data_IF_237603298822
#
_entry.id   IF_237603298822
#
_cell.length_a   1.000
_cell.length_b   1.000
_cell.length_c   1.000
_cell.angle_alpha   90.00
_cell.angle_beta   90.00
_cell.angle_gamma   90.00
#
_symmetry.space_group_name_H-M   'P 1'
#
loop_
_entity.id
_entity.type
_entity.pdbx_description
1 polymer ?
#
# COMPACT_ATOMS: atom_id res chain seq x y z
N UNK A 1 -23.02 7.58 -65.03
CA UNK A 1 -22.12 6.80 -63.72
C UNK A 1 -22.55 6.40 -62.72
N UNK A 2 -22.80 5.60 -62.14
CA UNK A 2 -23.28 5.10 -60.65
C UNK A 2 -21.83 3.94 -59.97
N UNK A 3 -21.13 4.68 -59.31
CA UNK A 3 -20.16 4.11 -58.51
C UNK A 3 -20.53 3.26 -57.96
N UNK A 4 -20.44 1.65 -58.27
CA UNK A 4 -20.54 0.67 -57.26
C UNK A 4 -19.87 0.34 -55.69
N UNK A 5 -20.65 -0.11 -55.08
CA UNK A 5 -20.39 -0.47 -53.55
C UNK A 5 -19.57 -1.41 -53.71
N UNK A 6 -18.48 -1.28 -52.90
CA UNK A 6 -17.65 -2.50 -52.65
C UNK A 6 -18.23 -2.87 -50.97
N UNK A 7 -18.46 -4.16 -50.95
CA UNK A 7 -18.49 -4.96 -50.11
C UNK A 7 -16.96 -5.08 -49.21
N UNK A 8 -16.81 -5.06 -48.07
CA UNK A 8 -15.91 -5.89 -47.61
C UNK A 8 -16.45 -7.00 -46.86
N UNK A 9 -15.58 -7.79 -47.59
CA UNK A 9 -16.12 -9.52 -47.05
C UNK A 9 -15.13 -9.17 -45.59
N UNK A 10 -16.32 -9.61 -44.36
CA UNK A 10 -15.44 -10.20 -43.18
C UNK A 10 -15.02 -11.38 -43.23
N UNK A 11 -13.19 -11.56 -43.16
CA UNK A 11 -12.60 -12.70 -42.83
C UNK A 11 -12.72 -12.52 -41.30
N UNK A 12 -13.98 -13.23 -40.77
CA UNK A 12 -13.47 -13.60 -39.39
C UNK A 12 -13.26 -14.98 -39.78
N UNK A 13 -11.98 -14.93 -39.33
CA UNK A 13 -11.00 -16.14 -39.06
C UNK A 13 -11.27 -16.39 -37.47
N UNK A 14 -10.98 -17.76 -37.24
CA UNK A 14 -10.89 -17.99 -35.04
C UNK A 14 -9.62 -17.05 -35.34
N UNK A 15 -8.91 -16.27 -34.40
CA UNK A 15 -7.84 -15.98 -33.99
C UNK A 15 -7.23 -17.35 -33.11
N UNK A 16 -6.26 -17.78 -34.11
CA UNK A 16 -5.37 -18.49 -33.44
C UNK A 16 -4.75 -17.75 -31.98
N UNK A 17 -4.95 -18.33 -30.89
CA UNK A 17 -4.18 -17.70 -29.91
C UNK A 17 -2.91 -17.99 -30.42
N UNK A 18 -2.05 -16.41 -29.91
CA UNK A 18 -0.63 -16.80 -29.96
C UNK A 18 -0.09 -17.93 -29.06
N UNK A 19 1.07 -18.80 -29.61
CA UNK A 19 1.58 -19.35 -29.20
C UNK A 19 2.44 -18.94 -27.81
N UNK A 20 2.48 -19.19 -26.78
CA UNK A 20 3.05 -19.07 -25.34
C UNK A 20 4.67 -18.64 -25.58
N UNK A 21 5.06 -17.58 -24.72
CA UNK A 21 6.11 -17.18 -25.00
C UNK A 21 7.11 -17.51 -24.37
N UNK A 22 8.33 -17.64 -24.42
CA UNK A 22 9.88 -17.76 -23.14
C UNK A 22 9.75 -16.33 -22.15
N UNK A 23 10.22 -16.14 -21.03
CA UNK A 23 10.64 -15.55 -20.66
C UNK A 23 11.67 -15.39 -20.09
N UNK A 24 12.88 -14.81 -21.42
CA UNK A 24 14.38 -14.16 -21.24
C UNK A 24 14.66 -14.41 -19.66
N UNK A 25 14.41 -13.44 -19.27
CA UNK A 25 14.49 -13.46 -17.80
C UNK A 25 14.89 -14.76 -16.62
N UNK A 26 13.65 -15.86 -17.06
CA UNK A 26 13.63 -16.49 -16.03
C UNK A 26 13.78 -17.87 -17.21
N UNK A 27 14.82 -18.38 -17.83
CA UNK A 27 15.34 -19.43 -18.98
C UNK A 27 16.16 -20.54 -18.30
N UNK A 28 16.07 -21.04 -17.76
CA UNK A 28 17.47 -22.12 -17.30
C UNK A 28 18.23 -23.10 -18.57
N UNK A 29 19.03 -23.24 -19.44
CA UNK A 29 19.48 -23.86 -20.56
C UNK A 29 19.49 -25.51 -19.38
N UNK A 30 19.75 -25.86 -18.43
CA UNK A 30 19.89 -26.78 -17.18
C UNK A 30 18.24 -27.37 -17.17
N UNK A 31 17.41 -26.17 -17.02
CA UNK A 31 15.88 -26.14 -15.96
C UNK A 31 15.65 -27.77 -16.86
N UNK A 32 14.08 -28.14 -15.84
CA UNK A 32 14.05 -29.50 -15.88
C UNK A 32 12.30 -29.46 -15.95
N UNK A 33 11.96 -28.29 -16.02
CA UNK A 33 10.36 -27.80 -16.11
C UNK A 33 10.03 -26.45 -16.73
N UNK A 34 8.94 -26.67 -17.29
CA UNK A 34 8.72 -25.34 -17.56
C UNK A 34 7.23 -24.87 -17.09
N UNK A 35 7.11 -23.92 -16.41
CA UNK A 35 5.78 -23.44 -15.84
C UNK A 35 5.24 -22.38 -17.12
N UNK A 36 3.96 -22.40 -17.10
CA UNK A 36 3.37 -22.08 -17.73
C UNK A 36 2.24 -21.04 -17.16
N UNK A 37 2.57 -19.61 -17.54
CA UNK A 37 1.19 -18.60 -16.72
C UNK A 37 0.70 -17.70 -17.72
N UNK A 38 -0.26 -17.40 -17.97
CA UNK A 38 -0.98 -16.81 -19.35
C UNK A 38 -0.24 -17.24 -20.64
N UNK A 39 0.13 -16.29 -21.04
CA UNK A 39 0.84 -16.18 -22.48
C UNK A 39 2.55 -16.56 -22.57
N UNK A 40 2.88 -16.95 -21.55
CA UNK A 40 4.23 -16.71 -20.73
C UNK A 40 4.68 -17.96 -19.91
N UNK A 41 5.70 -18.67 -20.76
CA UNK A 41 6.69 -19.85 -20.38
C UNK A 41 8.11 -19.27 -19.50
N UNK A 42 8.53 -20.61 -18.88
CA UNK A 42 9.21 -20.09 -17.46
C UNK A 42 10.36 -21.50 -17.22
N UNK A 43 11.31 -21.49 -17.86
CA UNK A 43 11.87 -22.93 -17.29
C UNK A 43 12.44 -22.80 -16.49
N UNK A 44 12.44 -23.69 -15.79
CA UNK A 44 13.35 -23.71 -14.12
C UNK A 44 13.43 -24.91 -13.82
N UNK A 45 14.03 -25.36 -12.45
CA UNK A 45 14.60 -26.27 -11.44
C UNK A 45 13.41 -26.94 -10.53
N UNK A 46 12.77 -28.30 -10.64
CA UNK A 46 11.83 -28.52 -9.61
C UNK A 46 12.36 -28.35 -8.32
N UNK A 47 13.95 -28.95 -8.60
CA UNK A 47 14.25 -28.82 -7.05
C UNK A 47 14.52 -27.67 -6.22
N UNK A 48 14.78 -26.54 -7.01
CA UNK A 48 14.62 -25.20 -6.29
C UNK A 48 13.08 -24.43 -6.17
N UNK A 49 12.00 -24.53 -7.02
CA UNK A 49 11.03 -24.43 -6.44
C UNK A 49 10.35 -25.69 -4.86
N UNK A 50 10.73 -26.62 -5.07
CA UNK A 50 10.09 -27.81 -4.39
C UNK A 50 11.01 -27.49 -2.99
N UNK A 51 12.24 -27.20 -2.92
CA UNK A 51 12.76 -26.52 -1.64
C UNK A 51 12.56 -25.52 -1.01
N UNK A 52 11.46 -24.48 -1.51
CA UNK A 52 10.86 -23.44 -1.35
C UNK A 52 8.93 -23.88 -0.68
N UNK A 53 8.86 -24.59 -1.72
CA UNK A 53 7.46 -24.69 -1.72
C UNK A 53 7.51 -25.92 -1.41
N UNK A 54 6.48 -26.40 -0.33
CA UNK A 54 5.66 -27.48 -0.52
C UNK A 54 4.69 -28.20 -1.26
N UNK A 55 3.94 -26.95 -1.37
CA UNK A 55 2.90 -27.11 -2.38
C UNK A 55 3.71 -27.49 -4.24
N UNK A 56 4.96 -26.95 -4.63
CA UNK A 56 5.55 -27.42 -5.78
C UNK A 56 6.42 -28.60 -5.49
N UNK A 57 6.47 -29.12 -4.44
CA UNK A 57 6.85 -30.55 -3.98
C UNK A 57 5.98 -31.43 -4.35
N UNK A 58 5.10 -31.34 -4.15
CA UNK A 58 4.12 -32.05 -3.97
C UNK A 58 3.57 -32.45 -5.60
N UNK A 59 2.98 -30.96 -6.24
CA UNK A 59 3.02 -31.07 -7.54
C UNK A 59 3.79 -31.94 -8.60
N UNK A 60 5.22 -31.52 -8.35
CA UNK A 60 5.91 -32.51 -9.22
C UNK A 60 6.11 -33.71 -8.79
N UNK A 61 5.50 -34.37 -7.81
CA UNK A 61 5.67 -35.83 -7.19
C UNK A 61 4.32 -36.33 -8.15
N UNK A 62 3.22 -36.07 -8.19
CA UNK A 62 2.18 -36.68 -9.24
C UNK A 62 2.61 -37.57 -10.41
N UNK A 63 2.00 -38.37 -10.70
CA UNK A 63 2.88 -39.27 -11.60
C UNK A 63 2.02 -38.81 -13.03
N UNK A 64 2.91 -38.18 -13.74
CA UNK A 64 2.51 -37.34 -15.01
C UNK A 64 2.01 -38.21 -16.13
N UNK A 65 1.16 -37.95 -16.58
CA UNK A 65 -0.06 -38.70 -18.13
C UNK A 65 1.50 -38.82 -19.22
N UNK A 66 1.54 -39.96 -20.06
CA UNK A 66 2.51 -40.11 -21.05
C UNK A 66 2.26 -39.26 -21.96
N UNK A 67 1.22 -38.38 -22.13
CA UNK A 67 0.57 -38.15 -23.41
C UNK A 67 1.19 -35.82 -22.66
N UNK A 68 1.55 -35.36 -22.13
CA UNK A 68 1.49 -34.13 -21.72
C UNK A 68 2.37 -33.77 -22.97
N UNK A 69 2.08 -32.21 -23.00
CA UNK A 69 2.95 -31.19 -23.78
C UNK A 69 4.35 -31.24 -23.06
N UNK A 70 5.29 -30.89 -23.84
CA UNK A 70 6.69 -30.39 -23.61
C UNK A 70 7.41 -29.49 -24.53
N UNK A 71 8.12 -29.26 -23.87
CA UNK A 71 9.09 -27.71 -24.65
C UNK A 71 10.38 -28.25 -23.90
N UNK A 72 11.20 -28.16 -24.77
CA UNK A 72 12.64 -28.54 -24.89
C UNK A 72 12.69 -30.06 -24.20
N UNK A 73 12.06 -30.95 -24.41
CA UNK A 73 11.73 -32.23 -23.49
C UNK A 73 11.52 -31.83 -22.25
N UNK A 74 10.88 -30.89 -21.51
CA UNK A 74 10.47 -30.41 -20.47
C UNK A 74 9.31 -30.73 -19.92
N UNK A 75 8.70 -31.20 -18.97
CA UNK A 75 6.62 -31.30 -18.93
C UNK A 75 6.21 -29.74 -19.05
N UNK A 76 5.37 -29.36 -19.18
CA UNK A 76 4.69 -28.13 -19.03
C UNK A 76 3.68 -28.12 -17.38
N UNK A 77 4.02 -27.26 -16.81
CA UNK A 77 3.16 -27.30 -15.86
C UNK A 77 2.05 -25.87 -15.80
N UNK A 78 1.17 -26.14 -16.13
CA UNK A 78 -0.08 -24.44 -16.49
C UNK A 78 -0.35 -24.22 -15.19
N UNK A 79 -0.19 -22.99 -14.60
CA UNK A 79 -0.53 -22.02 -13.77
C UNK A 79 -1.68 -20.90 -13.92
N UNK A 80 -2.47 -21.01 -13.17
CA UNK A 80 -3.99 -19.70 -13.41
C UNK A 80 -3.34 -18.51 -12.81
N UNK A 81 -2.32 -18.11 -12.32
CA UNK A 81 -1.69 -16.67 -12.06
C UNK A 81 -0.87 -16.06 -13.57
N UNK A 82 -1.09 -14.78 -12.96
CA UNK A 82 -0.13 -13.70 -14.11
C UNK A 82 1.02 -13.94 -14.12
N UNK A 83 1.44 -13.52 -15.47
CA UNK A 83 2.72 -14.29 -15.85
C UNK A 83 4.08 -12.90 -14.78
N UNK A 84 3.64 -12.05 -14.34
CA UNK A 84 4.42 -10.87 -13.92
C UNK A 84 4.33 -11.42 -12.63
N UNK A 85 3.87 -11.81 -11.73
CA UNK A 85 3.57 -12.44 -10.32
C UNK A 85 4.96 -14.04 -10.34
N UNK A 86 4.17 -14.66 -11.57
CA UNK A 86 5.63 -15.59 -11.87
C UNK A 86 6.96 -15.82 -11.64
N UNK A 87 6.98 -14.82 -12.74
CA UNK A 87 8.30 -14.20 -13.19
C UNK A 87 9.46 -13.48 -11.81
N UNK A 88 7.88 -12.66 -10.94
CA UNK A 88 9.16 -11.92 -9.99
C UNK A 88 9.11 -12.66 -8.91
N UNK A 89 8.37 -14.11 -8.50
CA UNK A 89 8.69 -15.10 -7.90
C UNK A 89 10.06 -16.17 -7.72
N UNK A 90 10.27 -16.47 -9.40
CA UNK A 90 10.87 -17.22 -10.06
C UNK A 90 12.40 -16.03 -9.84
N UNK A 91 12.25 -14.69 -10.05
CA UNK A 91 13.66 -14.32 -10.06
C UNK A 91 14.05 -13.91 -8.50
N UNK A 92 12.84 -13.68 -7.76
CA UNK A 92 13.30 -13.82 -6.44
C UNK A 92 13.87 -15.00 -5.82
N UNK A 93 13.12 -16.16 -6.11
CA UNK A 93 14.09 -17.69 -5.60
C UNK A 93 15.36 -18.02 -6.52
N UNK A 94 15.65 -17.30 -7.11
CA UNK A 94 16.71 -17.45 -7.95
C UNK A 94 18.07 -16.79 -7.45
N UNK A 95 17.90 -15.81 -6.47
CA UNK A 95 18.34 -14.48 -6.13
C UNK A 95 18.78 -13.68 -6.90
N UNK A 96 18.36 -13.37 -7.75
CA UNK A 96 18.34 -11.95 -8.61
C UNK A 96 18.68 -10.56 -7.93
N UNK A 97 19.35 -9.70 -7.99
CA UNK A 97 19.64 -8.50 -7.19
C UNK A 97 18.96 -7.49 -6.96
N UNK A 98 17.82 -7.76 -7.73
CA UNK A 98 16.67 -6.57 -8.12
C UNK A 98 15.74 -6.92 -7.13
N UNK A 99 15.57 -8.43 -7.08
CA UNK A 99 14.45 -8.52 -6.39
C UNK A 99 15.03 -9.60 -5.15
N UNK A 100 16.46 -8.95 -4.54
CA UNK A 100 16.92 -9.55 -3.16
C UNK A 100 17.37 -8.48 -2.06
N UNK A 101 18.25 -7.60 -3.11
CA UNK A 101 19.21 -6.87 -3.21
C UNK A 101 18.60 -5.79 -2.14
N UNK A 102 17.78 -5.49 -1.30
CA UNK A 102 17.97 -4.16 -0.75
C UNK A 102 16.56 -3.82 0.20
N UNK A 103 17.10 -2.80 0.96
CA UNK A 103 15.87 -2.16 1.39
C UNK A 103 14.50 -1.95 1.11
N UNK A 104 14.53 -1.85 0.20
CA UNK A 104 13.38 -1.36 -0.48
C UNK A 104 13.29 -2.15 -2.09
N UNK A 105 11.68 -2.52 -3.00
CA UNK A 105 11.58 -3.23 -3.81
C UNK A 105 10.20 -2.66 -4.25
N UNK A 106 10.30 -2.81 -5.36
CA UNK A 106 9.25 -2.23 -6.14
C UNK A 106 7.38 -2.73 -5.71
N UNK A 107 6.35 -2.10 -5.52
CA UNK A 107 5.60 -2.38 -5.33
C UNK A 107 4.56 -3.72 -5.84
N UNK A 108 5.18 -4.17 -7.06
CA UNK A 108 5.17 -5.45 -8.11
C UNK A 108 5.41 -6.40 -7.61
N UNK A 109 6.64 -6.49 -7.05
CA UNK A 109 7.49 -7.33 -6.51
C UNK A 109 6.90 -7.42 -5.04
N UNK A 110 6.62 -6.39 -4.72
CA UNK A 110 6.07 -7.51 -2.85
C UNK A 110 4.96 -7.76 -2.88
N UNK A 111 4.11 -7.45 -3.89
CA UNK A 111 2.82 -7.70 -4.05
C UNK A 111 2.80 -9.65 -4.30
N UNK A 112 3.43 -9.46 -5.71
CA UNK A 112 4.06 -11.26 -5.91
C UNK A 112 4.94 -12.01 -5.05
N UNK A 113 5.42 -11.37 -4.18
CA UNK A 113 6.03 -11.83 -2.60
C UNK A 113 4.80 -12.22 -2.00
N UNK A 114 3.84 -11.82 -1.71
CA UNK A 114 2.34 -11.62 -0.65
C UNK A 114 1.88 -12.79 -1.20
N UNK A 115 1.07 -12.37 -2.63
CA UNK A 115 0.76 -13.76 -3.33
C UNK A 115 1.03 -15.20 -3.23
N UNK A 116 1.96 -15.36 -4.06
CA UNK A 116 2.94 -16.35 -4.61
C UNK A 116 3.01 -17.08 -3.10
N UNK A 117 3.46 -15.94 -2.19
CA UNK A 117 4.23 -16.85 -0.73
C UNK A 117 3.25 -17.47 0.12
N UNK A 118 1.54 -16.48 -0.31
CA UNK A 118 0.37 -17.53 0.14
C UNK A 118 0.19 -18.62 -0.81
N UNK A 119 0.11 -18.09 -1.72
CA UNK A 119 -0.51 -19.71 -2.83
C UNK A 119 0.36 -20.74 -2.63
N UNK A 120 1.32 -20.52 -2.55
CA UNK A 120 2.22 -22.26 -3.00
C UNK A 120 3.37 -22.51 -1.62
N UNK A 121 2.66 -21.36 -0.34
CA UNK A 121 3.10 -21.49 1.05
C UNK A 121 4.83 -21.50 0.71
N UNK A 122 5.22 -20.29 0.79
CA UNK A 122 6.41 -19.96 0.80
C UNK A 122 6.83 -18.63 1.47
N UNK A 123 7.34 -19.65 2.95
CA UNK A 123 6.59 -18.49 3.97
C UNK A 123 7.89 -17.73 3.91
N UNK A 124 9.13 -17.43 3.95
CA UNK A 124 10.20 -16.49 3.86
C UNK A 124 10.14 -15.41 3.37
N UNK A 125 9.35 -15.73 2.12
CA UNK A 125 8.80 -14.58 0.78
C UNK A 125 7.65 -14.04 1.26
N UNK A 126 6.51 -14.76 1.96
CA UNK A 126 4.88 -14.08 2.15
C UNK A 126 5.51 -13.31 3.21
N UNK A 127 6.27 -13.56 4.03
CA UNK A 127 6.14 -13.00 5.64
C UNK A 127 7.24 -11.51 5.14
N UNK A 128 8.06 -11.73 4.30
CA UNK A 128 9.15 -10.35 4.07
C UNK A 128 8.44 -9.52 3.22
N UNK A 129 7.45 -10.25 2.29
CA UNK A 129 6.59 -9.01 1.32
C UNK A 129 5.52 -8.25 2.23
N UNK A 130 4.72 -8.69 3.67
CA UNK A 130 4.37 -8.44 4.89
C UNK A 130 5.08 -7.50 4.96
N UNK A 131 5.81 -7.44 5.59
CA UNK A 131 6.92 -6.63 6.61
C UNK A 131 7.04 -5.52 5.52
N UNK A 132 7.33 -5.33 4.19
CA UNK A 132 7.59 -4.22 3.53
C UNK A 132 5.69 -3.40 3.44
N UNK A 133 5.04 -4.09 2.94
CA UNK A 133 4.01 -3.87 3.65
C UNK A 133 3.64 -2.87 4.54
N UNK A 134 3.57 -3.11 6.17
CA UNK A 134 3.43 -3.00 7.43
C UNK A 134 4.36 -1.72 7.60
N UNK A 135 6.39 -2.12 6.87
CA UNK A 135 6.84 -0.53 6.82
C UNK A 135 6.20 0.44 6.40
N UNK A 136 5.43 0.01 5.23
CA UNK A 136 5.46 1.55 4.66
C UNK A 136 4.03 2.00 5.25
N UNK A 137 2.57 0.82 5.56
CA UNK A 137 1.79 1.42 6.25
C UNK A 137 1.69 0.89 7.65
N UNK A 138 1.77 1.61 8.62
CA UNK A 138 2.50 0.89 9.88
C UNK A 138 1.13 0.99 10.50
N UNK A 139 0.94 0.53 11.64
CA UNK A 139 -0.42 0.47 12.55
C UNK A 139 0.14 1.43 13.50
N UNK A 140 1.56 1.51 14.42
CA UNK A 140 2.09 2.44 15.11
C UNK A 140 1.86 3.60 14.57
N UNK A 141 1.69 4.56 15.67
CA UNK A 141 1.92 6.55 14.85
C UNK A 141 3.39 6.63 15.07
N UNK A 142 4.12 6.07 16.13
CA UNK A 142 5.56 6.19 15.73
C UNK A 142 6.37 6.21 14.70
N UNK A 143 6.13 4.85 14.18
CA UNK A 143 6.39 3.83 13.06
C UNK A 143 5.93 4.91 11.43
N UNK A 144 4.60 5.50 11.82
CA UNK A 144 3.84 6.73 10.74
C UNK A 144 5.02 7.59 10.43
N UNK A 145 5.39 8.12 11.88
CA UNK A 145 6.16 9.66 12.44
C UNK A 145 7.16 9.11 11.30
N UNK A 146 7.90 8.23 11.61
CA UNK A 146 9.51 7.90 10.97
C UNK A 146 9.32 8.09 9.50
N UNK A 147 8.08 7.40 9.15
CA UNK A 147 8.30 7.42 7.96
C UNK A 147 7.61 8.36 6.60
N UNK A 148 7.14 9.57 7.67
CA UNK A 148 6.66 10.84 6.87
C UNK A 148 8.18 11.70 6.81
N UNK A 149 9.04 11.39 7.62
CA UNK A 149 10.02 12.68 8.13
C UNK A 149 11.24 12.19 7.59
N UNK A 150 11.48 10.99 7.58
CA UNK A 150 12.87 10.78 7.67
C UNK A 150 13.60 9.34 6.95
N UNK A 151 12.26 8.34 6.35
CA UNK A 151 12.26 6.96 6.17
C UNK A 151 12.81 7.08 4.94
N UNK A 152 14.46 6.15 4.22
CA UNK A 152 13.88 5.60 3.16
C UNK A 152 12.84 4.39 2.76
N UNK A 153 11.83 4.82 1.75
CA UNK A 153 10.45 4.26 1.32
C UNK A 153 10.84 2.21 1.57
N UNK A 154 10.26 1.56 2.12
CA UNK A 154 10.18 0.29 2.14
C UNK A 154 9.86 -0.01 0.44
N UNK A 155 9.01 0.35 -0.73
CA UNK A 155 8.43 -0.16 -1.82
C UNK A 155 8.74 1.25 -2.83
N UNK A 156 9.66 1.07 -3.40
CA UNK A 156 10.08 2.09 -4.67
C UNK A 156 8.65 2.36 -5.56
N UNK A 157 8.62 4.07 -5.71
CA UNK A 157 7.66 4.39 -6.82
C UNK A 157 8.32 3.85 -7.81
N UNK A 158 7.69 3.73 -8.95
CA UNK A 158 8.00 3.98 -10.09
C UNK A 158 7.83 5.05 -10.71
N UNK A 159 8.47 5.33 -11.67
CA UNK A 159 8.35 6.86 -12.57
C UNK A 159 7.08 6.82 -12.68
N UNK A 160 6.47 8.26 -12.17
CA UNK A 160 5.20 8.80 -12.40
C UNK A 160 4.00 7.82 -11.45
N UNK A 161 4.45 6.78 -10.81
CA UNK A 161 3.98 6.20 -9.37
C UNK A 161 3.65 7.26 -7.90
N UNK A 162 2.46 7.60 -7.44
CA UNK A 162 3.16 8.12 -6.14
C UNK A 162 2.67 7.44 -5.00
N UNK A 163 2.39 8.20 -3.80
CA UNK A 163 1.83 7.18 -2.63
C UNK A 163 0.61 6.68 -2.83
N UNK A 164 -0.04 7.35 -3.48
CA UNK A 164 -1.74 7.17 -3.33
C UNK A 164 -1.26 5.84 -4.56
N UNK A 165 -1.28 5.95 -6.00
CA UNK A 165 -1.25 4.58 -6.43
C UNK A 165 -0.70 3.26 -5.91
N UNK A 166 0.13 3.53 -4.49
CA UNK A 166 0.80 2.29 -4.12
C UNK A 166 -0.36 2.18 -3.13
N UNK A 167 -1.10 2.76 -2.26
CA UNK A 167 -1.79 2.87 -0.97
C UNK A 167 -3.26 1.89 -2.11
N UNK A 168 -3.48 2.59 -3.06
CA UNK A 168 -4.61 1.88 -3.53
C UNK A 168 -4.15 0.41 -4.16
N UNK A 169 -3.21 0.03 -4.78
CA UNK A 169 -2.55 -1.22 -5.10
C UNK A 169 -2.56 -2.20 -3.84
N UNK A 170 -1.72 -1.41 -2.56
CA UNK A 170 -1.63 -2.39 -1.13
C UNK A 170 -2.90 -2.71 -0.85
N UNK A 171 -4.44 -1.66 -0.68
CA UNK A 171 -5.55 -1.66 -0.50
C UNK A 171 -6.28 -2.73 -1.10
N UNK A 172 -5.59 -3.13 -2.52
CA UNK A 172 -6.34 -4.20 -3.53
C UNK A 172 -5.59 -5.43 -2.90
N UNK A 173 -4.50 -5.22 -2.78
CA UNK A 173 -3.96 -6.51 -2.41
C UNK A 173 -3.92 -7.22 -0.47
N UNK A 174 -4.18 -6.09 0.13
CA UNK A 174 -4.97 -6.55 1.52
C UNK A 174 -6.16 -7.07 0.85
N UNK A 175 -7.10 -6.98 0.37
CA UNK A 175 -8.39 -7.33 0.55
C UNK A 175 -8.07 -8.50 0.00
N UNK A 176 -7.15 -8.72 -1.42
CA UNK A 176 -6.96 -10.45 -1.63
C UNK A 176 -6.45 -10.94 -1.36
N UNK A 177 -5.45 -10.71 -0.41
CA UNK A 177 -4.59 -11.60 0.48
C UNK A 177 -5.07 -11.87 1.84
N UNK A 178 -6.03 -11.23 2.65
CA UNK A 178 -6.62 -10.89 3.68
C UNK A 178 -5.59 -10.36 4.62
N UNK A 179 -5.11 -9.05 4.04
CA UNK A 179 -3.68 -8.62 4.96
C UNK A 179 -4.58 -7.88 5.67
N UNK A 180 -5.13 -7.55 6.69
CA UNK A 180 -6.34 -6.35 6.88
C UNK A 180 -5.49 -5.07 7.73
N UNK A 181 -4.07 -5.81 8.35
CA UNK A 181 -3.66 -5.26 9.24
C UNK A 181 -2.69 -3.47 9.02
N UNK A 182 -2.71 -3.21 7.45
CA UNK A 182 -2.48 -2.00 7.03
C UNK A 182 -3.42 -1.27 6.20
N UNK A 183 -4.53 -1.68 6.24
CA UNK A 183 -5.76 -1.47 5.70
C UNK A 183 -6.04 0.53 6.28
N UNK A 184 -6.06 0.71 7.94
CA UNK A 184 -6.22 1.72 8.42
C UNK A 184 -5.36 3.13 7.47
N UNK A 185 -4.09 2.62 7.66
CA UNK A 185 -2.83 3.54 7.26
C UNK A 185 -2.89 3.91 5.72
N UNK A 186 -3.81 2.80 5.02
CA UNK A 186 -3.71 2.68 3.39
C UNK A 186 -4.99 3.84 3.21
N UNK A 187 -5.67 3.61 3.84
CA UNK A 187 -7.06 4.58 4.07
C UNK A 187 -6.54 6.13 4.26
N UNK A 188 -5.99 6.26 5.09
CA UNK A 188 -5.25 7.38 5.92
C UNK A 188 -4.65 7.67 4.87
N UNK A 189 -3.53 7.61 4.10
CA UNK A 189 -3.06 7.97 3.14
C UNK A 189 -4.04 8.24 1.50
N UNK A 190 -5.20 7.49 1.29
CA UNK A 190 -5.54 7.98 0.37
C UNK A 190 -6.61 9.02 0.64
N UNK A 191 -6.87 9.25 2.10
CA UNK A 191 -7.71 10.21 2.62
C UNK A 191 -6.71 11.92 2.23
N UNK A 192 -5.71 11.76 2.48
CA UNK A 192 -4.55 12.34 2.53
C UNK A 192 -4.25 12.95 0.87
N UNK A 193 -4.44 13.05 -0.32
CA UNK A 193 -4.29 12.73 -1.05
C UNK A 193 -5.68 13.01 -2.14
N UNK A 194 -6.80 12.50 -1.70
CA UNK A 194 -8.11 12.92 -2.21
C UNK A 194 -8.84 14.62 -1.99
N UNK A 195 -8.03 14.95 -0.76
CA UNK A 195 -8.71 16.53 -0.38
C UNK A 195 -7.57 17.59 -1.14
N UNK A 196 -6.73 17.31 -2.17
CA UNK A 196 -5.83 17.53 -3.09
C UNK A 196 -7.19 18.18 -4.86
N UNK A 197 -6.27 18.97 -5.23
CA UNK A 197 -7.04 19.58 -6.65
C UNK A 197 -6.89 18.69 -7.82
N UNK A 198 -6.25 17.31 -7.58
CA UNK A 198 -6.44 16.53 -8.58
C UNK A 198 -7.21 15.44 -8.67
N UNK A 199 -8.35 15.23 -9.52
CA UNK A 199 -9.18 14.63 -9.81
C UNK A 199 -8.65 12.99 -10.09
N UNK A 200 -7.98 12.58 -9.04
CA UNK A 200 -7.66 11.20 -9.06
C UNK A 200 -8.82 9.97 -8.99
N UNK A 201 -8.90 9.16 -10.28
CA UNK A 201 -9.85 8.50 -10.05
C UNK A 201 -10.09 7.39 -9.12
N UNK A 202 -10.17 6.96 -7.98
CA UNK A 202 -10.46 5.87 -6.95
C UNK A 202 -11.29 5.38 -7.13
N UNK A 203 -11.43 3.59 -7.04
CA UNK A 203 -12.13 2.51 -7.32
C UNK A 203 -13.28 2.89 -5.77
N UNK A 204 -14.59 2.36 -6.90
CA UNK A 204 -15.64 3.05 -5.80
C UNK A 204 -15.87 2.51 -4.88
N UNK A 205 -15.26 1.32 -4.63
CA UNK A 205 -15.38 0.73 -2.69
C UNK A 205 -14.49 1.55 -1.82
N UNK A 206 -13.00 1.54 -2.12
CA UNK A 206 -12.44 1.86 -1.49
C UNK A 206 -12.97 3.62 -1.70
N UNK A 207 -13.60 4.17 -2.25
CA UNK A 207 -14.27 5.78 -2.13
C UNK A 207 -15.36 5.81 -1.02
N UNK A 208 -16.13 4.84 -0.94
CA UNK A 208 -17.05 4.36 0.19
C UNK A 208 -16.30 5.16 1.65
N UNK A 209 -15.55 4.02 1.80
CA UNK A 209 -14.85 3.78 2.92
C UNK A 209 -13.91 5.36 3.42
N UNK A 210 -13.03 5.72 2.16
CA UNK A 210 -12.26 7.11 2.30
C UNK A 210 -13.29 8.29 2.57
N UNK A 211 -14.01 8.25 2.35
CA UNK A 211 -15.61 9.28 2.40
C UNK A 211 -16.09 9.21 3.48
N UNK A 212 -16.48 8.53 4.44
CA UNK A 212 -16.76 8.35 5.54
C UNK A 212 -15.58 8.64 6.86
N UNK A 213 -14.85 7.55 6.51
CA UNK A 213 -13.45 7.90 7.29
C UNK A 213 -12.83 9.91 7.16
N UNK A 214 -12.53 9.83 6.20
CA UNK A 214 -12.59 11.69 5.79
C UNK A 214 -13.20 12.66 6.19
N UNK A 215 -14.76 12.44 6.33
CA UNK A 215 -15.50 13.17 7.39
C UNK A 215 -15.27 13.22 8.98
N UNK A 216 -15.29 12.23 9.37
CA UNK A 216 -15.10 11.61 11.06
C UNK A 216 -13.69 12.09 11.34
N UNK A 217 -12.41 11.66 10.50
CA UNK A 217 -11.15 12.40 10.65
C UNK A 217 -11.08 13.67 10.80
N UNK A 218 -11.73 14.66 9.49
CA UNK A 218 -11.95 16.09 9.74
C UNK A 218 -12.37 16.41 11.07
N UNK A 219 -13.74 16.13 11.28
CA UNK A 219 -14.28 16.54 12.50
C UNK A 219 -13.57 15.97 13.88
N UNK A 220 -12.81 14.95 14.41
CA UNK A 220 -11.84 14.75 15.56
C UNK A 220 -10.58 15.43 15.26
N UNK A 221 -9.87 15.93 14.25
CA UNK A 221 -8.73 16.33 13.87
C UNK A 221 -9.23 17.82 14.83
N UNK A 222 -10.36 18.62 14.27
CA UNK A 222 -10.56 19.59 14.98
C UNK A 222 -10.55 19.82 16.02
N UNK A 223 -11.61 18.61 16.79
CA UNK A 223 -12.14 18.67 17.94
C UNK A 223 -11.27 18.54 18.91
N UNK A 224 -10.60 17.55 18.81
CA UNK A 224 -9.83 16.92 19.43
C UNK A 224 -8.03 16.74 19.38
N UNK A 225 -7.88 16.75 18.03
CA UNK A 225 -6.23 17.09 18.06
C UNK A 225 -5.54 18.38 17.85
N UNK A 226 -6.56 19.15 17.22
CA UNK A 226 -6.42 20.48 17.46
C UNK A 226 -7.33 21.48 18.32
N UNK A 227 -8.29 20.76 19.06
CA UNK A 227 -8.82 21.07 20.13
C UNK A 227 -8.21 22.24 21.07
N UNK A 228 -6.83 22.29 21.58
CA UNK A 228 -6.19 22.79 22.64
C UNK A 228 -6.54 24.54 22.09
N UNK A 229 -6.36 24.70 20.47
CA UNK A 229 -6.45 26.15 19.80
C UNK A 229 -7.57 26.93 20.72
N UNK A 230 -8.85 26.09 21.09
CA UNK A 230 -9.84 26.89 21.65
C UNK A 230 -9.24 27.35 22.99
N UNK A 231 -8.49 26.90 23.78
CA UNK A 231 -8.15 26.88 24.77
C UNK A 231 -6.92 27.73 25.25
N UNK A 232 -6.60 28.58 24.51
CA UNK A 232 -5.70 29.19 24.59
C UNK A 232 -6.19 30.77 25.31
N UNK A 233 -5.58 30.71 26.13
CA UNK A 233 -5.53 32.16 26.67
C UNK A 233 -7.23 32.25 27.85
N UNK A 234 -7.38 30.88 27.92
CA UNK A 234 -8.45 30.70 28.98
C UNK A 234 -8.06 30.63 30.13
N UNK A 235 -7.61 29.91 29.98
CA UNK A 235 -6.64 29.33 31.99
C UNK A 235 -5.76 30.19 32.80
N UNK A 236 -6.33 30.29 33.81
CA UNK A 236 -5.53 31.29 34.87
C UNK A 236 -4.26 31.69 34.83
N UNK A 237 -3.66 30.49 34.57
CA UNK A 237 -1.79 30.42 34.54
C UNK A 237 -1.07 31.19 33.16
N UNK A 238 -2.34 31.41 32.07
CA UNK A 238 -1.87 32.65 30.90
C UNK A 238 -1.70 33.90 30.90
N UNK A 239 -0.16 33.70 31.49
CA UNK A 239 0.58 35.07 31.69
C UNK A 239 0.05 36.54 30.80
N UNK A 240 -0.71 36.20 29.37
CA UNK A 240 -0.81 37.34 28.26
C UNK A 240 -1.69 36.48 27.73
N UNK A 241 -3.30 36.91 28.21
CA UNK A 241 -4.38 36.35 27.80
C UNK A 241 -4.90 36.85 26.19
N UNK A 242 -4.78 38.20 26.31
CA UNK A 242 -5.25 39.16 24.75
C UNK A 242 -4.23 38.36 23.94
N UNK A 243 -2.87 38.12 23.53
CA UNK A 243 -2.02 37.59 22.59
C UNK A 243 -2.83 36.04 22.40
N UNK A 244 -2.36 35.30 23.86
CA UNK A 244 -3.09 33.86 23.34
C UNK A 244 -4.34 34.34 22.92
N UNK A 245 -5.16 34.67 23.61
CA UNK A 245 -6.56 34.79 22.67
C UNK A 245 -6.72 34.82 21.25
N UNK A 246 -5.48 35.93 21.19
CA UNK A 246 -5.58 36.31 19.55
C UNK A 246 -4.88 35.29 18.57
N UNK A 247 -3.81 34.70 18.96
CA UNK A 247 -2.70 33.38 18.34
C UNK A 247 -4.20 32.05 18.14
N UNK A 248 -4.81 31.99 19.36
CA UNK A 248 -6.13 30.92 19.35
C UNK A 248 -6.64 31.29 18.08
N UNK A 249 -7.38 32.58 17.57
CA UNK A 249 -8.55 32.52 16.50
C UNK A 249 -7.58 32.65 15.32
N UNK A 250 -6.33 33.06 15.35
CA UNK A 250 -5.15 32.81 14.30
C UNK A 250 -5.29 31.79 13.32
N UNK A 251 -4.53 30.75 14.36
CA UNK A 251 -4.63 29.65 14.66
C UNK A 251 -6.13 28.57 13.67
N UNK A 252 -7.01 28.98 14.43
CA UNK A 252 -8.56 28.35 14.02
C UNK A 252 -8.51 28.87 12.71
N UNK A 253 -8.25 29.71 11.89
CA UNK A 253 -8.59 30.57 10.72
C UNK A 253 -7.80 30.03 10.17
N UNK A 254 -6.58 29.43 10.25
CA UNK A 254 -5.65 28.96 9.55
C UNK A 254 -5.28 27.30 9.67
N UNK A 255 -5.58 26.39 10.39
CA UNK A 255 -5.83 25.16 10.39
C UNK A 255 -7.59 24.83 10.13
N UNK A 256 -8.45 25.45 11.08
CA UNK A 256 -9.71 24.52 10.78
C UNK A 256 -10.18 24.90 9.14
N UNK A 257 -9.88 26.26 8.95
CA UNK A 257 -10.44 26.59 7.42
C UNK A 257 -10.11 25.35 6.30
N UNK A 258 -9.12 24.63 6.41
CA UNK A 258 -8.64 23.59 5.58
C UNK A 258 -9.25 22.48 5.52
N UNK A 259 -9.56 21.88 4.46
CA UNK A 259 -10.37 20.42 4.51
C UNK A 259 -9.60 19.64 4.23
N UNK A 260 -7.90 19.98 4.40
CA UNK A 260 -7.27 18.88 3.59
C UNK A 260 -6.61 17.86 4.79
N UNK A 261 -6.86 16.77 4.87
CA UNK A 261 -6.36 15.69 6.03
C UNK A 261 -5.04 15.50 6.07
N UNK A 262 -3.96 15.88 5.07
CA UNK A 262 -3.06 15.89 4.72
C UNK A 262 -1.64 16.38 6.22
N UNK A 263 -2.21 17.05 7.09
CA UNK A 263 -1.67 17.47 8.37
C UNK A 263 -2.36 16.96 9.77
N UNK A 264 -3.23 15.83 9.63
CA UNK A 264 -4.34 15.51 10.62
C UNK A 264 -3.23 14.67 11.30
N UNK A 265 -2.26 14.07 11.59
CA UNK A 265 -1.19 13.74 12.54
C UNK A 265 -0.06 13.85 12.34
N UNK A 266 0.15 15.53 11.67
CA UNK A 266 1.25 16.10 12.26
C UNK A 266 1.96 16.23 13.64
N UNK A 267 3.44 15.87 13.89
CA UNK A 267 3.95 16.06 14.99
C UNK A 267 3.45 17.59 15.28
N UNK A 268 3.81 17.85 16.79
CA UNK A 268 3.80 19.19 17.27
C UNK A 268 5.03 19.80 16.50
N UNK A 269 6.36 19.45 16.47
CA UNK A 269 6.92 20.04 15.80
C UNK A 269 6.83 20.21 14.53
N UNK A 270 6.26 19.54 13.93
CA UNK A 270 6.08 19.97 12.20
C UNK A 270 4.72 21.25 12.17
N UNK A 271 3.87 21.04 13.57
CA UNK A 271 2.51 22.13 13.81
C UNK A 271 3.63 23.74 13.66
N UNK A 272 4.53 23.31 14.96
CA UNK A 272 5.20 24.52 15.55
C UNK A 272 6.00 24.80 14.56
N UNK A 273 6.37 24.43 13.18
CA UNK A 273 7.59 24.95 12.70
C UNK A 273 6.82 25.67 11.25
N UNK A 274 5.55 24.83 10.94
CA UNK A 274 5.02 25.61 10.25
C UNK A 274 4.21 26.88 10.31
N UNK A 275 3.47 26.85 11.70
CA UNK A 275 2.81 28.18 12.14
C UNK A 275 3.75 28.46 13.50
N UNK A 276 4.90 28.65 13.31
CA UNK A 276 5.82 29.07 14.17
C UNK A 276 5.45 31.03 14.75
N UNK A 277 5.04 31.31 13.68
CA UNK A 277 4.51 32.67 13.44
C UNK A 277 3.66 33.17 14.47
N UNK A 278 2.87 32.42 15.17
CA UNK A 278 1.74 32.29 16.03
C UNK A 278 1.94 31.67 17.09
N UNK A 279 2.86 30.46 17.59
CA UNK A 279 2.97 29.29 18.33
C UNK A 279 4.24 29.86 18.47
N UNK A 280 5.20 30.81 18.48
CA UNK A 280 6.50 31.07 18.92
C UNK A 280 5.53 32.52 19.73
N UNK A 281 4.25 33.03 19.76
CA UNK A 281 3.69 34.08 20.27
C UNK A 281 3.14 33.71 21.38
N UNK A 282 3.40 32.61 21.73
CA UNK A 282 2.30 31.86 23.20
C UNK A 282 2.89 32.44 24.41
N UNK A 283 2.37 32.34 25.18
CA UNK A 283 3.22 32.22 26.35
C UNK A 283 3.23 30.89 26.89
N UNK A 284 4.73 30.77 27.61
CA UNK A 284 4.74 29.31 28.30
C UNK A 284 4.38 27.97 28.56
N UNK A 285 3.30 29.18 29.32
CA UNK A 285 1.91 28.13 29.97
C UNK A 285 1.36 27.44 28.62
N UNK A 286 0.79 28.25 28.20
CA UNK A 286 -0.34 28.36 26.74
C UNK A 286 0.27 26.89 25.98
N UNK A 287 2.08 27.27 25.24
CA UNK A 287 2.74 26.33 24.08
C UNK A 287 3.10 25.33 24.94
N UNK A 288 2.98 24.89 26.23
CA UNK A 288 2.97 23.71 27.31
C UNK A 288 2.55 23.03 26.49
N UNK A 289 0.95 23.65 27.34
CA UNK A 289 -0.40 22.80 27.61
C UNK A 289 -0.57 22.30 26.16
N UNK A 290 -0.58 23.19 25.03
CA UNK A 290 -1.11 22.71 23.58
C UNK A 290 -0.03 21.51 22.78
N UNK A 291 1.23 21.87 23.23
CA UNK A 291 2.43 20.92 22.83
C UNK A 291 2.14 19.45 23.55
N UNK A 292 1.30 19.19 24.79
CA UNK A 292 1.06 18.18 25.71
C UNK A 292 -0.19 17.50 24.75
N UNK A 293 -1.22 18.53 24.83
CA UNK A 293 -2.60 18.42 24.26
C UNK A 293 -2.73 17.78 23.00
N UNK A 294 -1.56 17.80 22.05
CA UNK A 294 -1.58 17.50 20.89
C UNK A 294 -0.92 16.59 20.50
N UNK A 295 -0.30 16.00 21.48
CA UNK A 295 0.55 14.92 21.11
C UNK A 295 -0.11 13.64 22.21
N UNK A 296 -1.04 13.75 22.88
CA UNK A 296 -1.39 12.91 23.64
C UNK A 296 -2.92 12.98 22.74
N UNK A 297 -3.68 13.36 21.90
CA UNK A 297 -5.07 13.60 21.42
C UNK A 297 -4.36 12.81 20.15
N UNK A 298 -3.33 13.50 19.39
CA UNK A 298 -2.85 12.53 18.54
C UNK A 298 -2.77 10.97 18.50
N UNK A 299 -2.39 10.23 19.27
CA UNK A 299 -2.24 9.49 19.89
C UNK A 299 -3.30 8.51 20.75
N UNK A 300 -4.24 9.16 20.97
CA UNK A 300 -5.47 8.23 21.26
C UNK A 300 -6.20 8.69 19.48
N UNK A 301 -6.21 9.51 18.99
CA UNK A 301 -7.07 9.30 17.66
C UNK A 301 -6.63 8.81 16.81
N UNK A 302 -5.17 8.05 16.90
CA UNK A 302 -4.64 6.98 15.97
C UNK A 302 -5.13 5.76 16.65
N UNK A 303 -5.10 5.51 18.14
CA UNK A 303 -5.89 3.79 18.12
C UNK A 303 -7.01 3.65 17.87
N UNK A 304 -7.77 4.51 17.85
CA UNK A 304 -9.23 4.57 16.87
C UNK A 304 -9.41 4.91 15.64
N UNK A 305 -7.94 4.79 14.88
CA UNK A 305 -8.10 5.10 13.60
C UNK A 305 -8.39 3.69 12.40
N UNK A 306 -8.90 2.61 13.06
CA UNK A 306 -9.67 1.82 12.37
C UNK A 306 -11.06 2.04 11.83
N UNK A 307 -11.59 2.57 13.16
CA UNK A 307 -12.97 2.37 13.57
C UNK A 307 -13.77 3.67 12.52
N UNK A 308 -13.02 4.71 12.21
CA UNK A 308 -12.98 6.08 11.69
C UNK A 308 -13.44 5.21 9.93
N UNK A 309 -12.87 4.12 9.61
CA UNK A 309 -12.59 3.19 8.25
C UNK A 309 -13.57 2.32 8.16
N UNK A 310 -14.37 1.99 9.26
CA UNK A 310 -15.22 0.36 9.66
C UNK A 310 -14.93 -0.34 9.89
N UNK A 311 -13.21 -0.18 10.58
CA UNK A 311 -12.74 -1.75 10.60
C UNK A 311 -12.60 -2.15 12.05
N UNK A 312 -12.27 -3.54 12.43
CA UNK A 312 -12.24 -3.24 13.83
C UNK A 312 -10.69 -2.63 14.68
N UNK A 313 -10.27 -2.70 15.91
CA UNK A 313 -9.29 -1.95 16.46
C UNK A 313 -8.26 -2.51 16.18
N UNK A 314 -7.28 -1.73 16.21
CA UNK A 314 -5.47 -2.63 15.89
C UNK A 314 -5.32 -3.83 15.98
N UNK A 315 -5.89 -4.15 17.57
CA UNK A 315 -5.51 -5.72 17.89
C UNK A 315 -6.56 -6.83 17.47
N UNK A 316 -7.48 -6.13 17.03
CA UNK A 316 -8.01 -7.45 16.20
C UNK A 316 -8.55 -7.73 14.61
N UNK A 317 -7.55 -6.56 13.95
CA UNK A 317 -6.78 -6.84 12.66
C UNK A 317 -6.11 -7.77 12.81
N UNK A 318 -6.26 -8.80 11.72
CA UNK A 318 -5.15 -10.06 11.49
C UNK A 318 -4.84 -10.04 10.37
N UNK A 319 -3.65 -11.21 9.68
CA UNK A 319 -3.52 -11.10 8.32
C UNK A 319 -3.53 -12.30 8.04
N UNK A 320 -4.10 -12.92 6.82
CA UNK A 320 -3.80 -14.13 6.30
C UNK A 320 -4.77 -15.11 7.33
N UNK A 321 -6.40 -14.86 7.80
CA UNK A 321 -7.32 -15.54 8.58
C UNK A 321 -8.40 -15.86 7.36
N UNK A 322 -8.43 -15.38 6.13
CA UNK A 322 -9.28 -16.01 5.02
C UNK A 322 -9.17 -17.75 5.10
#
# INVERSE_FOLDING_TARGET
MPKRRRTEDTNDGPTVGESPKPCEDVWFDDGNIVLQAENMQFKVHKSVLGKHSVVFSDLFEMPHVNDEPTVDGCPIVELHDSAEDIKHMALRLYGDKDHTGGDALPMAVVAAMVRMGRKYDIEHIKNEGLNHLKKTFPAELSSWDHNYENAPPSIKCKPGQGDLEIALEAIKLAHECDVKTILPACYLTVCYYRTGTSAHVIPTEVEGQCSFGAADLLEVRNQAIYGWISELGEKAQCSNQDICLDMGRYLMKKIWRYTRLSSTFDRWTNVARIYHAYIGQLCTFCSRTAEGSHEENRRDVWDELPSYFGLPNWGSLKDFEN
#
